data_IF_511423429579
#
_entry.id   IF_511423429579
#
_cell.length_a   1.000
_cell.length_b   1.000
_cell.length_c   1.000
_cell.angle_alpha   90.00
_cell.angle_beta   90.00
_cell.angle_gamma   90.00
#
_symmetry.space_group_name_H-M   'P 1'
#
loop_
_entity.id
_entity.type
_entity.pdbx_description
1 polymer ?
#
# COMPACT_ATOMS: atom_id res chain seq x y z
N UNK A 1 -17.72 18.80 -7.59
CA UNK A 1 -17.54 18.82 -6.23
C UNK A 1 -16.85 17.24 -5.41
N UNK A 2 -16.19 16.79 -6.22
CA UNK A 2 -15.77 15.26 -5.62
C UNK A 2 -15.39 15.65 -4.20
N UNK A 3 -16.36 15.20 -3.92
CA UNK A 3 -15.91 14.36 -2.37
C UNK A 3 -14.84 13.87 -2.44
N UNK A 4 -13.54 14.10 -1.88
CA UNK A 4 -12.21 12.64 -2.14
C UNK A 4 -13.01 11.62 -0.86
N UNK A 5 -12.74 10.43 -1.30
CA UNK A 5 -13.35 9.30 -0.70
C UNK A 5 -12.29 8.83 0.65
N UNK A 6 -12.43 9.50 1.59
CA UNK A 6 -11.70 9.01 2.83
C UNK A 6 -12.30 7.90 3.41
N UNK A 7 -11.57 7.16 3.91
CA UNK A 7 -12.00 5.29 4.20
C UNK A 7 -11.12 5.03 5.42
N UNK A 8 -11.85 4.23 6.69
CA UNK A 8 -11.17 4.10 8.04
C UNK A 8 -10.51 2.74 7.83
N UNK A 9 -8.99 2.30 7.87
CA UNK A 9 -7.86 1.67 7.71
C UNK A 9 -7.39 1.58 9.19
N UNK A 10 -6.77 0.50 9.23
CA UNK A 10 -6.33 -0.41 10.30
C UNK A 10 -4.79 -0.64 9.57
N UNK A 11 -3.55 -0.23 10.54
CA UNK A 11 -2.25 -0.25 9.94
C UNK A 11 -1.99 -2.15 10.84
N UNK A 12 -1.48 -2.46 9.69
CA UNK A 12 -0.90 -3.70 9.83
C UNK A 12 0.74 -4.05 9.93
N UNK A 13 0.98 -3.54 9.43
CA UNK A 13 2.79 -3.19 9.60
C UNK A 13 3.68 -2.01 9.31
N UNK A 14 3.78 -1.48 10.64
CA UNK A 14 4.57 -0.19 10.32
C UNK A 14 6.53 -1.06 11.04
N UNK A 15 7.26 -0.95 10.21
CA UNK A 15 8.73 -1.70 10.67
C UNK A 15 9.32 -1.53 9.32
N UNK A 16 10.86 -1.50 9.42
CA UNK A 16 12.43 -1.27 8.50
C UNK A 16 12.32 -3.30 8.56
N UNK A 17 12.37 -3.27 7.14
CA UNK A 17 13.23 -4.56 6.65
C UNK A 17 14.88 -4.55 5.89
N UNK A 18 15.54 -5.24 6.51
CA UNK A 18 16.99 -5.42 6.30
C UNK A 18 16.92 -7.12 5.30
N UNK A 19 17.72 -7.26 4.71
CA UNK A 19 18.26 -8.56 3.97
C UNK A 19 18.95 -9.01 5.01
N UNK A 20 19.18 -10.62 4.98
CA UNK A 20 17.94 -11.61 5.19
C UNK A 20 16.66 -10.88 5.37
N UNK A 21 15.21 -11.61 5.17
CA UNK A 21 13.86 -10.99 5.66
C UNK A 21 13.08 -12.56 5.05
N UNK A 22 11.90 -12.61 5.84
CA UNK A 22 11.47 -13.68 4.99
C UNK A 22 10.57 -12.92 4.43
N UNK A 23 9.59 -13.69 3.19
CA UNK A 23 8.53 -13.34 2.03
C UNK A 23 7.55 -12.72 3.01
N UNK A 24 6.88 -11.76 3.18
CA UNK A 24 6.00 -11.12 2.91
C UNK A 24 4.49 -11.63 1.82
N UNK A 25 3.25 -11.69 2.40
CA UNK A 25 1.80 -11.99 2.19
C UNK A 25 0.69 -11.08 2.24
N UNK A 26 0.46 -10.70 1.56
CA UNK A 26 -1.23 -9.80 0.96
C UNK A 26 -2.11 -10.40 0.55
N UNK A 27 -2.86 -10.48 0.89
CA UNK A 27 -4.56 -10.98 0.33
C UNK A 27 -5.19 -10.03 -0.36
N UNK A 28 -6.20 -9.66 -1.20
CA UNK A 28 -7.10 -8.82 -1.46
C UNK A 28 -8.25 -7.73 -0.27
N UNK A 29 -8.40 -8.27 1.29
CA UNK A 29 -8.89 -8.21 1.93
C UNK A 29 -7.84 -8.11 3.53
N UNK A 30 -6.93 -8.86 3.54
CA UNK A 30 -5.85 -8.97 4.89
C UNK A 30 -4.77 -8.71 4.34
N UNK A 31 -3.59 -8.99 5.31
CA UNK A 31 -2.30 -8.83 5.09
C UNK A 31 -1.66 -7.52 4.81
N UNK A 32 -2.52 -6.28 5.17
CA UNK A 32 -1.94 -5.48 4.44
C UNK A 32 -2.17 -4.89 3.16
N UNK A 33 -3.41 -5.43 2.40
CA UNK A 33 -3.06 -4.77 0.67
C UNK A 33 -2.67 -3.37 -0.01
N UNK A 34 -3.19 -2.60 1.34
CA UNK A 34 -2.81 -0.84 1.53
C UNK A 34 -1.73 -1.31 1.72
N UNK A 35 -0.45 -0.58 1.36
CA UNK A 35 1.17 -0.44 1.72
C UNK A 35 1.58 0.73 1.16
N UNK A 36 2.91 0.48 1.31
CA UNK A 36 3.82 2.28 1.15
C UNK A 36 5.50 1.92 1.24
N UNK A 37 5.95 1.45 0.51
CA UNK A 37 7.59 0.63 0.63
C UNK A 37 8.69 2.34 0.71
N UNK A 38 9.14 2.73 1.65
CA UNK A 38 10.11 4.05 1.71
C UNK A 38 11.61 3.29 1.99
N UNK A 39 12.57 3.15 1.02
CA UNK A 39 13.86 2.70 0.81
C UNK A 39 14.78 3.64 1.69
N UNK A 40 15.40 3.04 3.31
CA UNK A 40 15.97 3.71 3.80
C UNK A 40 17.39 3.60 3.57
N UNK A 41 17.86 2.83 2.86
CA UNK A 41 19.02 2.82 1.80
C UNK A 41 18.88 2.20 0.57
N UNK A 42 19.80 2.13 -0.64
CA UNK A 42 19.48 1.11 -2.13
C UNK A 42 19.57 0.02 -1.58
N UNK A 43 17.57 -0.62 -2.00
CA UNK A 43 17.18 -1.53 -1.90
C UNK A 43 16.48 -2.27 -3.31
N UNK A 44 16.41 -3.87 -3.31
CA UNK A 44 15.43 -4.43 -4.27
C UNK A 44 14.85 -5.30 -3.89
N UNK A 45 13.24 -4.79 -4.32
CA UNK A 45 12.11 -5.45 -3.85
C UNK A 45 11.75 -6.54 -5.39
N UNK A 46 11.70 -7.47 -4.67
CA UNK A 46 10.66 -8.71 -5.86
C UNK A 46 9.27 -8.53 -5.43
N UNK A 47 8.63 -8.38 -6.08
CA UNK A 47 6.91 -8.45 -6.22
C UNK A 47 6.61 -9.94 -7.04
N UNK A 48 6.11 -10.73 -6.22
CA UNK A 48 4.76 -12.01 -7.37
C UNK A 48 3.49 -11.51 -7.06
N UNK A 49 3.11 -10.79 -8.39
CA UNK A 49 1.58 -10.55 -8.21
C UNK A 49 0.31 -11.48 -8.77
N UNK A 50 -0.73 -11.71 -8.63
CA UNK A 50 -1.41 -12.64 -8.72
C UNK A 50 -2.48 -12.42 -8.66
N UNK A 51 -3.51 -11.95 -9.50
CA UNK A 51 -3.10 -11.47 -11.01
C UNK A 51 -2.54 -10.57 -11.09
N UNK A 52 -1.87 -9.58 -12.38
CA UNK A 52 -1.66 -8.72 -12.39
C UNK A 52 -2.48 -8.07 -12.33
N UNK A 53 -2.24 -6.28 -12.31
CA UNK A 53 -3.23 -4.79 -12.66
C UNK A 53 -3.72 -5.08 -14.43
N UNK A 54 -4.88 -4.72 -14.19
CA UNK A 54 -5.16 -4.39 -15.57
C UNK A 54 -6.63 -3.68 -15.47
N UNK A 55 -6.43 -2.96 -16.01
CA UNK A 55 -7.58 -1.80 -16.29
C UNK A 55 -9.16 -2.65 -17.31
N UNK A 56 -8.36 -2.95 -18.12
CA UNK A 56 -9.59 -3.63 -18.81
C UNK A 56 -10.70 -4.53 -18.01
N UNK A 57 -9.93 -5.24 -17.06
CA UNK A 57 -10.88 -5.69 -16.13
C UNK A 57 -10.94 -5.79 -14.85
N UNK A 58 -10.64 -3.99 -14.54
CA UNK A 58 -11.19 -3.46 -13.49
C UNK A 58 -10.08 -3.24 -11.91
N UNK A 59 -9.18 -4.00 -12.58
CA UNK A 59 -8.12 -3.97 -11.46
C UNK A 59 -6.81 -3.22 -12.08
N UNK A 60 -7.26 -1.76 -11.79
CA UNK A 60 -6.14 -0.26 -11.88
C UNK A 60 -5.76 -0.33 -10.25
N UNK A 61 -4.44 0.66 -10.33
CA UNK A 61 -3.72 0.84 -9.30
C UNK A 61 -4.34 2.49 -8.80
N UNK A 62 -5.25 2.26 -7.41
CA UNK A 62 -5.61 3.68 -6.60
C UNK A 62 -4.51 4.04 -5.32
N UNK A 63 -3.75 5.41 -5.68
CA UNK A 63 -3.05 5.58 -4.87
C UNK A 63 -3.96 6.54 -3.32
N UNK A 64 -3.33 6.26 -2.27
CA UNK A 64 -4.05 7.12 -1.21
C UNK A 64 -2.65 7.67 -0.55
N UNK A 65 -3.43 8.89 0.31
CA UNK A 65 -2.54 9.58 1.50
C UNK A 65 -3.24 9.07 3.10
N UNK A 66 -2.49 8.82 3.87
CA UNK A 66 -3.31 8.19 5.03
C UNK A 66 -2.84 9.25 6.69
N UNK A 67 -3.77 9.58 7.00
CA UNK A 67 -3.79 10.93 8.21
C UNK A 67 -3.77 9.57 9.60
N UNK A 68 -3.72 10.11 10.36
CA UNK A 68 -3.80 9.95 11.41
C UNK A 68 -5.49 9.82 12.60
N UNK A 69 -5.89 8.81 12.94
CA UNK A 69 -7.15 8.75 13.03
C UNK A 69 -8.06 10.09 13.32
N UNK A 70 -7.41 11.02 14.51
CA UNK A 70 -7.87 12.11 15.43
C UNK A 70 -8.46 13.25 13.79
N UNK A 71 -7.72 13.21 12.66
CA UNK A 71 -7.96 14.19 11.48
C UNK A 71 -9.21 14.46 11.00
N UNK A 72 -10.13 13.56 11.13
CA UNK A 72 -11.77 13.91 10.31
C UNK A 72 -12.39 13.91 11.81
N UNK A 73 -13.77 14.36 11.91
CA UNK A 73 -14.49 14.69 12.74
C UNK A 73 -15.68 13.31 13.04
N UNK A 74 -15.50 12.74 12.02
CA UNK A 74 -16.76 11.48 12.32
C UNK A 74 -15.90 9.94 12.20
N UNK A 75 -14.29 10.10 13.68
CA UNK A 75 -13.56 9.49 13.51
C UNK A 75 -14.70 8.76 14.93
N UNK A 76 -14.85 7.59 13.93
CA UNK A 76 -15.55 6.53 14.58
C UNK A 76 -15.65 5.90 16.17
N UNK A 77 -15.40 6.53 17.30
CA UNK A 77 -14.90 6.22 18.55
C UNK A 77 -15.40 4.98 18.94
N UNK A 78 -14.02 4.10 19.38
CA UNK A 78 -14.41 2.69 19.89
C UNK A 78 -15.44 3.10 21.14
N UNK A 79 -16.49 1.46 21.84
CA UNK A 79 -17.10 1.90 22.40
C UNK A 79 -16.49 2.43 23.90
N UNK A 80 -14.77 2.54 24.03
CA UNK A 80 -14.10 2.55 25.32
C UNK A 80 -13.73 4.03 25.42
N UNK A 81 -13.63 5.14 24.31
CA UNK A 81 -13.28 6.29 24.05
C UNK A 81 -11.76 6.33 24.23
N UNK A 82 -10.81 5.09 23.77
CA UNK A 82 -9.49 5.41 23.45
C UNK A 82 -9.49 5.32 22.05
N UNK A 83 -8.05 6.20 21.88
CA UNK A 83 -7.73 5.79 20.61
C UNK A 83 -7.15 5.19 20.21
N UNK A 84 -7.33 4.12 19.43
CA UNK A 84 -6.91 2.65 19.26
C UNK A 84 -5.59 3.55 17.94
N UNK A 85 -4.12 3.67 18.20
CA UNK A 85 -3.27 4.16 17.57
C UNK A 85 -2.80 3.48 15.88
N UNK A 86 -3.72 2.20 16.20
CA UNK A 86 -3.24 1.61 14.92
C UNK A 86 -4.47 1.61 13.88
N UNK A 87 -5.57 3.02 14.42
CA UNK A 87 -6.97 3.20 13.48
C UNK A 87 -5.85 4.42 12.58
N UNK A 88 -6.50 4.33 11.29
CA UNK A 88 -5.99 5.69 10.63
C UNK A 88 -7.08 5.91 9.37
N UNK A 89 -7.05 7.23 8.62
CA UNK A 89 -7.62 7.44 7.32
C UNK A 89 -6.91 7.25 6.24
N UNK A 90 -7.58 6.88 5.30
CA UNK A 90 -7.00 6.67 3.40
C UNK A 90 -7.86 7.64 2.84
N UNK A 91 -7.00 8.65 2.01
CA UNK A 91 -8.00 9.35 1.22
C UNK A 91 -7.62 8.88 -0.35
N UNK A 92 -8.28 8.77 -1.06
CA UNK A 92 -7.60 8.30 -2.33
C UNK A 92 -7.73 9.70 -3.31
N UNK A 93 -5.81 10.01 -3.68
CA UNK A 93 -5.26 10.78 -4.38
C UNK A 93 -4.84 10.42 -5.94
N UNK A 94 -4.53 11.72 -7.06
CA UNK A 94 -4.02 11.27 -8.11
C UNK A 94 -2.72 10.95 -8.08
N UNK A 95 -2.30 10.28 -8.81
CA UNK A 95 -0.84 9.89 -8.96
C UNK A 95 0.03 10.81 -8.26
N UNK A 96 1.00 11.26 -7.66
CA UNK A 96 2.01 11.83 -7.77
C UNK A 96 2.96 12.26 -8.55
N UNK A 97 2.85 14.11 -9.19
CA UNK A 97 4.01 14.29 -10.61
C UNK A 97 5.04 14.06 -9.91
N UNK A 98 5.56 13.44 -8.97
CA UNK A 98 6.91 13.85 -8.59
C UNK A 98 7.30 11.71 -8.52
N UNK A 99 6.36 10.90 -8.57
CA UNK A 99 6.52 9.74 -8.62
C UNK A 99 6.86 9.31 -10.37
N UNK A 100 8.16 8.63 -10.33
CA UNK A 100 8.76 8.68 -11.51
C UNK A 100 9.35 6.66 -11.59
N UNK A 101 8.67 6.18 -12.50
CA UNK A 101 8.87 4.37 -12.44
C UNK A 101 9.45 4.78 -14.02
N UNK A 102 10.66 3.68 -13.74
CA UNK A 102 11.78 3.94 -15.18
C UNK A 102 11.24 2.26 -15.71
N UNK A 103 10.91 1.59 -16.65
CA UNK A 103 11.10 0.57 -17.00
C UNK A 103 12.29 0.06 -17.47
N UNK A 104 12.87 -1.11 -16.63
CA UNK A 104 14.38 -1.07 -17.53
C UNK A 104 14.34 -2.65 -17.81
N UNK A 105 15.06 -3.29 -19.32
CA UNK A 105 15.00 -3.97 -19.50
C UNK A 105 15.77 -5.71 -18.61
N UNK A 106 15.07 -6.89 -18.27
CA UNK A 106 15.79 -8.14 -17.65
C UNK A 106 17.11 -8.27 -18.50
N UNK A 107 17.85 -8.56 -17.54
CA UNK A 107 19.52 -8.54 -18.07
C UNK A 107 19.91 -10.05 -17.55
N UNK A 108 19.11 -10.71 -16.52
CA UNK A 108 19.82 -12.03 -15.38
C UNK A 108 19.15 -13.08 -16.24
N UNK A 109 19.41 -14.09 -15.79
CA UNK A 109 19.20 -15.33 -16.47
C UNK A 109 18.14 -16.09 -17.33
N UNK A 110 17.75 -16.50 -18.42
CA UNK A 110 16.46 -16.82 -18.58
C UNK A 110 15.55 -17.42 -18.64
N UNK A 111 14.73 -16.50 -17.98
CA UNK A 111 13.26 -17.51 -17.62
C UNK A 111 12.65 -17.79 -18.24
N UNK A 112 12.66 -19.48 -18.31
CA UNK A 112 11.77 -20.75 -18.72
C UNK A 112 10.56 -20.72 -18.25
N UNK A 113 9.66 -20.31 -19.12
CA UNK A 113 7.99 -20.57 -18.55
C UNK A 113 7.83 -22.74 -18.23
N UNK A 114 7.15 -23.02 -17.14
CA UNK A 114 7.34 -24.31 -16.95
C UNK A 114 6.04 -24.91 -17.89
#
# INVERSE_FOLDING_TARGET
MLCSAVRLAKLVVDSDFTAPCDTSILYPTTGGNMHTFTAITACAVLDVQGPPYSKEEDRDITYYRDYPYGTYPNGATDQNGEKDSSLGWLEEIDISKDLKMNVIEYLGPQVIGG
#
